data_IF_526415200809
#
_entry.id   IF_526415200809
#
_cell.length_a   1.000
_cell.length_b   1.000
_cell.length_c   1.000
_cell.angle_alpha   90.00
_cell.angle_beta   90.00
_cell.angle_gamma   90.00
#
_symmetry.space_group_name_H-M   'P 1'
#
loop_
_entity.id
_entity.type
_entity.pdbx_description
1 polymer ?
#
# COMPACT_ATOMS: atom_id res chain seq x y z
N UNK A 1 -21.63 -10.71 -10.70
CA UNK A 1 -20.54 -11.51 -10.22
C UNK A 1 -20.64 -11.31 -8.75
N UNK A 2 -20.25 -12.13 -8.14
CA UNK A 2 -19.91 -12.40 -6.30
C UNK A 2 -19.15 -11.29 -6.14
N UNK A 3 -19.26 -10.38 -4.80
CA UNK A 3 -18.37 -9.05 -4.21
C UNK A 3 -17.43 -10.07 -3.44
N UNK A 4 -16.27 -9.53 -2.68
CA UNK A 4 -15.64 -10.14 -1.91
C UNK A 4 -16.33 -10.15 -0.86
N UNK A 5 -16.36 -11.24 0.42
CA UNK A 5 -17.33 -11.43 1.29
C UNK A 5 -16.52 -10.96 2.45
N UNK A 6 -17.07 -10.01 2.79
CA UNK A 6 -15.62 -9.47 4.60
C UNK A 6 -16.83 -9.41 5.37
N UNK A 7 -17.94 -9.70 5.31
CA UNK A 7 -18.91 -10.26 6.19
C UNK A 7 -18.81 -12.18 6.48
N UNK A 8 -18.03 -12.56 6.33
CA UNK A 8 -18.63 -14.29 5.89
C UNK A 8 -18.62 -14.89 6.89
N UNK A 9 -18.23 -14.42 8.39
CA UNK A 9 -18.98 -14.73 9.80
C UNK A 9 -20.35 -15.27 9.94
N UNK A 10 -21.19 -14.29 9.34
CA UNK A 10 -22.26 -14.23 9.97
C UNK A 10 -23.36 -13.81 8.92
N UNK A 11 -25.11 -13.91 8.31
CA UNK A 11 -25.86 -13.67 7.56
C UNK A 11 -26.16 -12.81 7.65
N UNK A 12 -26.50 -12.34 8.87
CA UNK A 12 -27.02 -11.00 9.26
C UNK A 12 -26.70 -10.62 10.79
N UNK A 13 -26.47 -9.07 10.48
CA UNK A 13 -26.63 -8.33 12.05
C UNK A 13 -26.92 -8.81 13.21
N UNK A 14 -25.78 -9.39 14.19
CA UNK A 14 -26.40 -9.84 15.85
C UNK A 14 -26.95 -8.88 16.58
N UNK A 15 -27.68 -9.39 17.51
CA UNK A 15 -27.86 -8.41 18.70
C UNK A 15 -26.78 -7.50 19.40
N UNK A 16 -27.02 -6.32 19.43
CA UNK A 16 -25.44 -5.07 19.64
C UNK A 16 -25.40 -5.79 20.98
N UNK A 17 -24.10 -5.51 21.21
CA UNK A 17 -23.26 -5.55 22.44
C UNK A 17 -23.09 -4.29 22.82
N UNK A 18 -23.35 -3.37 23.00
CA UNK A 18 -23.95 -1.97 23.02
C UNK A 18 -22.10 -1.53 23.17
N UNK A 19 -21.05 -1.92 22.45
CA UNK A 19 -19.72 -1.37 22.54
C UNK A 19 -19.37 -1.35 20.79
N UNK A 20 -18.76 -0.10 20.96
CA UNK A 20 -18.21 0.60 19.60
C UNK A 20 -16.90 0.59 19.12
N UNK A 21 -16.43 0.87 17.84
CA UNK A 21 -15.05 0.04 17.79
C UNK A 21 -15.10 0.70 16.71
N UNK A 22 -13.64 2.32 16.88
CA UNK A 22 -13.66 2.89 15.43
C UNK A 22 -12.04 2.03 14.34
N UNK A 23 -12.04 1.95 13.36
CA UNK A 23 -11.41 1.19 12.60
C UNK A 23 -10.24 2.54 11.50
N UNK A 24 -9.31 2.75 11.91
CA UNK A 24 -8.41 3.86 11.12
C UNK A 24 -7.56 3.16 10.11
N UNK A 25 -8.45 3.17 8.43
CA UNK A 25 -8.27 2.43 7.11
C UNK A 25 -9.23 1.71 6.57
N UNK A 26 -9.74 1.26 5.43
CA UNK A 26 -10.38 1.09 4.91
C UNK A 26 -9.71 -0.11 3.79
N UNK A 27 -8.73 -0.28 4.27
CA UNK A 27 -8.03 -1.64 3.26
C UNK A 27 -8.65 -2.84 3.66
N UNK A 28 -7.18 -4.07 2.95
CA UNK A 28 -8.14 -5.22 3.45
C UNK A 28 -8.42 -5.32 5.08
N UNK A 29 -6.90 -5.14 5.57
CA UNK A 29 -7.06 -5.75 6.70
C UNK A 29 -8.67 -4.32 7.89
N UNK A 30 -8.70 -3.74 7.56
CA UNK A 30 -9.62 -2.41 8.01
C UNK A 30 -10.86 -3.25 8.07
N UNK A 31 -11.33 -3.93 6.23
CA UNK A 31 -12.03 -4.12 5.83
C UNK A 31 -13.09 -5.62 6.35
N UNK A 32 -11.86 -6.14 6.39
CA UNK A 32 -12.19 -7.27 7.36
C UNK A 32 -11.92 -7.25 8.68
N UNK A 33 -11.64 -7.02 9.42
CA UNK A 33 -11.72 -6.46 10.68
C UNK A 33 -13.39 -5.56 10.65
N UNK A 34 -13.85 -5.01 10.00
CA UNK A 34 -14.97 -4.31 9.98
C UNK A 34 -16.08 -5.38 9.67
N UNK A 35 -15.97 -6.17 8.93
CA UNK A 35 -16.80 -7.33 8.57
C UNK A 35 -16.89 -8.71 10.11
N UNK A 36 -15.87 -8.74 10.81
CA UNK A 36 -15.62 -9.53 11.39
C UNK A 36 -16.51 -9.24 12.98
N UNK A 37 -15.43 -7.86 13.35
CA UNK A 37 -16.77 -7.17 14.71
C UNK A 37 -18.16 -6.50 14.50
N UNK A 38 -18.04 -6.38 13.37
CA UNK A 38 -19.98 -6.49 13.08
C UNK A 38 -20.87 -7.56 13.69
N UNK A 39 -20.18 -8.83 12.73
CA UNK A 39 -20.49 -10.02 12.88
C UNK A 39 -20.90 -10.60 14.32
N UNK A 40 -19.72 -9.76 15.35
CA UNK A 40 -19.95 -10.19 16.87
C UNK A 40 -21.25 -9.04 17.45
N UNK A 41 -21.67 -8.10 16.63
CA UNK A 41 -22.91 -7.28 17.27
C UNK A 41 -22.11 -6.09 17.79
N UNK A 42 -21.02 -5.65 17.54
CA UNK A 42 -20.31 -4.18 17.62
C UNK A 42 -21.11 -3.07 17.03
N UNK A 43 -21.20 -1.98 16.95
CA UNK A 43 -21.21 -0.99 16.42
C UNK A 43 -19.83 -0.08 16.08
N UNK A 44 -19.34 -0.55 14.42
CA UNK A 44 -18.16 -0.03 13.70
C UNK A 44 -18.22 1.05 12.74
N UNK A 45 -17.37 2.11 13.34
CA UNK A 45 -16.96 3.06 12.09
C UNK A 45 -15.88 3.05 11.34
N UNK A 46 -15.97 2.96 10.40
CA UNK A 46 -14.59 3.08 9.52
C UNK A 46 -14.49 4.20 9.01
N UNK A 47 -12.53 5.11 9.70
CA UNK A 47 -12.60 5.78 8.62
C UNK A 47 -11.62 6.06 7.70
N UNK A 48 -11.59 6.93 6.42
CA UNK A 48 -10.62 6.70 5.52
C UNK A 48 -10.46 7.36 4.88
N UNK A 49 -9.20 8.29 4.30
CA UNK A 49 -9.03 9.28 3.38
C UNK A 49 -9.19 9.48 1.79
N UNK A 50 -9.71 8.07 1.48
CA UNK A 50 -9.34 7.79 0.14
C UNK A 50 -11.13 8.53 0.03
N UNK A 51 -11.65 8.31 -1.00
CA UNK A 51 -13.42 8.82 -1.59
C UNK A 51 -13.78 7.52 -1.22
N UNK A 52 -13.85 6.47 -1.81
CA UNK A 52 -14.36 5.09 -1.35
C UNK A 52 -13.23 4.04 -0.57
N UNK A 53 -13.95 3.15 -0.07
CA UNK A 53 -13.65 1.62 0.79
C UNK A 53 -12.78 1.01 -0.09
N UNK A 54 -11.89 1.06 0.26
CA UNK A 54 -10.79 -0.34 -0.74
C UNK A 54 -9.04 -0.51 -0.42
N UNK A 55 -8.71 1.14 0.19
CA UNK A 55 -7.51 1.52 -0.04
C UNK A 55 -6.66 0.99 -1.35
N UNK A 56 -5.13 0.32 -0.93
CA UNK A 56 -4.97 -0.09 -2.35
C UNK A 56 -5.04 -1.34 -3.35
N UNK A 57 -5.95 -1.89 -2.36
CA UNK A 57 -6.66 -2.62 -3.67
C UNK A 57 -7.27 -1.92 -4.64
N UNK A 58 -8.05 -0.58 -4.47
CA UNK A 58 -8.74 0.20 -5.58
C UNK A 58 -7.68 1.16 -5.81
N UNK A 59 -6.71 1.44 -4.96
CA UNK A 59 -5.97 3.09 -5.63
C UNK A 59 -4.80 2.44 -5.87
N UNK A 60 -4.33 1.50 -5.87
CA UNK A 60 -3.26 0.68 -6.19
C UNK A 60 -2.84 -0.10 -6.86
N UNK A 61 -3.81 -1.50 -6.88
CA UNK A 61 -3.72 -2.54 -7.69
C UNK A 61 -4.64 -2.45 -9.14
N UNK A 62 -3.87 -2.89 -9.88
CA UNK A 62 -4.62 -3.13 -11.24
C UNK A 62 -5.60 -4.08 -11.20
N UNK A 63 -6.29 -3.52 -12.13
CA UNK A 63 -8.48 -4.10 -11.97
C UNK A 63 -8.28 -5.75 -12.35
N UNK A 64 -7.24 -6.06 -13.54
CA UNK A 64 -7.39 -7.49 -13.73
C UNK A 64 -6.66 -8.46 -12.55
N UNK A 65 -6.01 -8.13 -11.53
CA UNK A 65 -5.70 -8.50 -10.65
C UNK A 65 -6.94 -8.30 -9.30
N UNK A 66 -7.02 -7.57 -9.17
CA UNK A 66 -7.97 -7.53 -8.15
C UNK A 66 -9.35 -6.49 -8.62
N UNK A 67 -10.65 -7.38 -8.77
CA UNK A 67 -11.58 -6.59 -9.85
C UNK A 67 -12.80 -5.37 -8.84
N UNK A 68 -12.24 -3.91 -9.34
CA UNK A 68 -12.61 -2.62 -8.24
C UNK A 68 -14.12 -3.25 -8.70
N UNK A 69 -15.41 -3.67 -8.74
CA UNK A 69 -16.70 -3.92 -8.74
C UNK A 69 -17.19 -5.01 -7.48
N UNK A 70 -15.87 -6.24 -7.28
CA UNK A 70 -15.84 -6.88 -6.39
C UNK A 70 -15.81 -6.87 -4.60
N UNK A 71 -14.67 -5.49 -4.96
CA UNK A 71 -14.74 -4.93 -3.98
C UNK A 71 -15.60 -4.17 -3.19
N UNK A 72 -16.31 -3.01 -4.26
CA UNK A 72 -17.11 -2.17 -4.03
C UNK A 72 -18.84 -3.32 -3.66
N UNK A 73 -18.78 -4.05 -4.39
CA UNK A 73 -19.91 -4.82 -3.66
C UNK A 73 -19.50 -5.39 -2.37
N UNK A 74 -18.15 -5.59 -1.72
CA UNK A 74 -18.01 -6.06 -0.76
C UNK A 74 -17.90 -5.11 0.49
N UNK A 75 -17.62 -3.86 0.70
CA UNK A 75 -17.81 -2.48 1.32
C UNK A 75 -19.50 -2.12 1.71
N UNK A 76 -20.28 -2.46 0.10
CA UNK A 76 -21.11 -1.66 0.05
C UNK A 76 -22.21 -2.66 1.33
N UNK A 77 -22.57 -4.17 0.94
CA UNK A 77 -22.96 -5.30 1.87
C UNK A 77 -22.43 -5.01 2.98
N UNK A 78 -21.12 -4.71 4.05
CA UNK A 78 -20.81 -4.17 5.12
C UNK A 78 -22.00 -3.34 5.03
N UNK A 79 -22.06 -2.15 4.37
CA UNK A 79 -22.67 -1.26 5.31
C UNK A 79 -23.50 -1.36 5.22
N UNK A 80 -25.03 -1.82 4.14
CA UNK A 80 -26.29 -1.91 3.50
C UNK A 80 -26.67 -3.02 5.25
N UNK A 81 -25.97 -4.43 5.21
CA UNK A 81 -26.31 -5.59 5.43
C UNK A 81 -26.24 -5.83 6.89
N UNK A 82 -25.07 -5.26 7.20
CA UNK A 82 -24.38 -5.28 8.75
C UNK A 82 -24.18 -3.74 9.31
N UNK A 83 -24.56 -2.69 8.79
CA UNK A 83 -24.57 -1.45 9.55
C UNK A 83 -23.74 -0.49 9.29
N UNK A 84 -21.86 -0.97 9.48
CA UNK A 84 -20.94 -0.02 9.01
C UNK A 84 -21.04 0.86 8.96
N UNK A 85 -20.46 1.93 9.68
CA UNK A 85 -20.67 3.25 9.31
C UNK A 85 -19.00 3.61 8.43
N UNK A 86 -19.35 4.03 7.38
CA UNK A 86 -17.80 4.71 6.31
C UNK A 86 -17.72 6.29 6.53
N UNK A 87 -16.62 6.70 6.63
CA UNK A 87 -16.08 7.93 6.87
C UNK A 87 -15.25 8.03 5.73
N UNK A 88 -15.75 8.21 4.58
CA UNK A 88 -14.69 8.21 3.89
C UNK A 88 -14.28 9.93 3.39
N UNK A 89 -12.99 10.02 2.63
CA UNK A 89 -12.37 11.45 2.46
C UNK A 89 -12.06 11.99 4.29
N UNK A 90 -12.06 11.24 4.83
CA UNK A 90 -11.85 11.40 6.47
C UNK A 90 -10.50 11.46 6.64
N UNK A 91 -9.20 11.53 6.80
CA UNK A 91 -7.85 11.42 7.65
C UNK A 91 -8.13 11.41 8.92
N UNK A 92 -7.81 10.42 9.99
CA UNK A 92 -7.24 10.06 11.29
C UNK A 92 -5.85 10.67 11.29
N UNK A 93 -5.35 11.73 12.20
CA UNK A 93 -4.11 12.53 12.40
C UNK A 93 -4.25 12.47 14.03
N UNK A 94 -2.92 12.45 14.23
CA UNK A 94 -2.55 13.06 15.54
C UNK A 94 -1.06 13.56 15.32
N UNK A 95 -1.21 14.82 15.07
CA UNK A 95 -0.24 15.77 14.44
C UNK A 95 -0.11 15.66 12.72
N UNK A 96 0.50 16.96 12.04
CA UNK A 96 0.60 17.42 10.78
C UNK A 96 1.12 16.21 9.36
N UNK A 97 1.06 15.15 9.51
CA UNK A 97 1.47 14.36 8.81
C UNK A 97 1.00 14.44 7.45
N UNK A 98 1.52 14.73 6.02
CA UNK A 98 1.19 14.11 4.88
C UNK A 98 2.30 13.09 4.44
N UNK A 99 1.22 11.83 4.12
CA UNK A 99 0.90 10.86 3.06
C UNK A 99 0.93 10.95 1.71
N UNK A 100 1.05 9.67 0.80
CA UNK A 100 0.68 9.95 -0.79
C UNK A 100 -1.08 9.90 -0.66
N UNK A 101 -1.50 9.75 -1.41
CA UNK A 101 -3.61 9.89 -1.70
C UNK A 101 -3.96 10.61 -0.77
N UNK A 102 -3.24 11.63 0.47
CA UNK A 102 -3.66 12.82 1.12
C UNK A 102 -4.76 13.92 0.38
N UNK A 103 -4.57 14.06 -1.22
CA UNK A 103 -4.92 14.84 -2.08
C UNK A 103 -6.66 14.41 -1.69
N UNK A 104 -7.48 13.97 -1.65
CA UNK A 104 -8.60 13.17 -1.57
C UNK A 104 -9.23 13.83 0.30
N UNK A 105 -8.51 14.20 0.98
CA UNK A 105 -8.82 14.16 2.47
C UNK A 105 -9.72 15.83 2.37
N UNK A 106 -10.76 15.77 2.60
CA UNK A 106 -11.65 16.37 2.87
C UNK A 106 -12.35 16.73 4.01
N UNK A 107 -11.25 16.06 5.18
CA UNK A 107 -11.76 16.35 6.99
C UNK A 107 -10.69 15.93 7.38
N UNK A 108 -10.14 16.26 8.36
CA UNK A 108 -9.40 15.26 9.52
C UNK A 108 -10.71 15.77 10.90
N UNK A 109 -9.69 14.19 11.52
CA UNK A 109 -10.35 13.96 12.87
C UNK A 109 -9.19 13.95 13.95
N UNK A 110 -9.35 14.64 14.78
CA UNK A 110 -7.94 13.97 15.81
C UNK A 110 -8.10 12.70 16.31
N UNK A 111 -7.04 11.89 16.10
CA UNK A 111 -7.16 10.42 16.73
C UNK A 111 -6.93 10.31 18.31
N UNK A 112 -7.00 11.29 19.01
CA UNK A 112 -7.73 11.27 20.63
C UNK A 112 -9.00 11.79 20.78
N UNK A 113 -9.55 12.30 19.76
CA UNK A 113 -10.89 12.23 19.71
C UNK A 113 -11.74 10.71 19.91
N UNK A 114 -11.25 9.96 18.90
CA UNK A 114 -11.30 8.04 18.60
C UNK A 114 -11.00 7.19 20.00
N UNK A 115 -9.87 7.62 20.41
CA UNK A 115 -9.94 6.94 21.63
C UNK A 115 -10.74 7.29 23.04
N UNK A 116 -11.11 8.57 22.78
CA UNK A 116 -11.90 9.12 23.96
C UNK A 116 -13.83 8.51 23.68
N UNK A 117 -13.99 8.63 22.30
CA UNK A 117 -15.12 8.40 22.07
C UNK A 117 -15.45 6.61 21.86
N UNK A 118 -14.42 6.33 21.45
CA UNK A 118 -15.41 4.42 21.14
C UNK A 118 -14.39 3.37 21.99
N UNK A 119 -15.04 2.77 22.46
CA UNK A 119 -14.35 1.65 23.34
C UNK A 119 -13.18 0.77 23.17
N UNK A 120 -13.07 0.76 21.38
CA UNK A 120 -12.03 0.46 21.04
C UNK A 120 -11.55 1.51 19.86
N UNK A 121 -10.08 1.33 19.65
CA UNK A 121 -9.62 1.56 18.39
C UNK A 121 -8.74 0.46 17.27
N UNK A 122 -8.87 0.37 16.31
CA UNK A 122 -7.93 -0.31 15.75
C UNK A 122 -7.68 -0.08 14.37
N UNK A 123 -6.10 0.03 14.20
CA UNK A 123 -5.13 0.86 13.59
C UNK A 123 -5.11 0.25 11.91
N UNK A 124 -5.84 0.60 11.14
CA UNK A 124 -5.15 -0.68 9.42
C UNK A 124 -4.74 0.49 8.55
N UNK A 125 -3.94 1.31 8.80
CA UNK A 125 -3.12 2.69 7.98
C UNK A 125 -3.06 2.22 6.80
N UNK A 126 -1.84 0.95 6.72
CA UNK A 126 -0.85 0.21 5.67
C UNK A 126 0.28 1.45 6.05
N UNK A 127 0.81 1.29 4.69
CA UNK A 127 1.94 1.72 4.22
C UNK A 127 1.86 2.71 2.88
N UNK A 128 1.32 4.35 3.35
CA UNK A 128 1.46 5.11 2.42
C UNK A 128 2.27 6.30 1.50
N UNK A 129 4.02 5.94 1.67
CA UNK A 129 5.02 6.39 1.03
C UNK A 129 5.94 5.49 0.97
N UNK A 130 6.10 6.14 -0.04
CA UNK A 130 7.06 5.40 -1.02
C UNK A 130 8.88 5.70 -0.40
N UNK A 131 10.01 5.03 -0.37
CA UNK A 131 11.27 5.13 -0.84
C UNK A 131 11.55 6.03 -1.98
N UNK A 132 12.50 6.84 -1.81
CA UNK A 132 12.98 7.16 -2.89
C UNK A 132 14.91 6.91 -2.96
N UNK A 133 15.23 6.94 -3.83
CA UNK A 133 16.72 6.46 -4.13
C UNK A 133 17.24 8.12 -3.57
N UNK A 134 18.50 7.70 -3.08
CA UNK A 134 19.59 9.38 -2.58
C UNK A 134 20.44 9.11 -3.61
N UNK A 135 19.81 9.54 -5.07
CA UNK A 135 20.95 9.69 -6.03
C UNK A 135 21.10 11.37 -6.70
N UNK A 136 22.11 11.58 -7.37
CA UNK A 136 21.73 12.58 -7.55
C UNK A 136 20.74 12.84 -9.40
N UNK A 137 20.11 13.80 -9.95
CA UNK A 137 19.43 14.08 -10.58
C UNK A 137 17.71 13.21 -9.93
N UNK A 138 17.28 12.98 -8.80
CA UNK A 138 16.23 12.17 -8.12
C UNK A 138 14.99 13.05 -8.19
N UNK A 139 15.16 14.86 -8.44
CA UNK A 139 13.91 16.03 -8.41
C UNK A 139 14.03 16.36 -9.86
N UNK A 140 14.49 15.62 -10.98
CA UNK A 140 14.13 15.99 -11.77
C UNK A 140 12.39 15.33 -12.58
N UNK A 141 11.93 16.80 -13.23
CA UNK A 141 10.14 16.08 -13.75
C UNK A 141 10.44 14.61 -14.69
N UNK A 142 9.56 13.91 -14.67
CA UNK A 142 9.72 12.42 -14.62
C UNK A 142 10.35 11.49 -13.99
N UNK A 143 10.96 11.61 -12.75
CA UNK A 143 10.86 10.49 -11.58
C UNK A 143 9.56 10.67 -10.76
N UNK A 144 9.25 9.39 -10.74
CA UNK A 144 7.87 9.11 -9.87
C UNK A 144 8.33 7.95 -8.71
N UNK A 145 7.91 8.28 -7.40
CA UNK A 145 7.09 7.18 -6.93
C UNK A 145 6.32 6.17 -7.25
N UNK A 146 6.26 4.69 -7.17
CA UNK A 146 5.58 3.95 -7.83
C UNK A 146 3.97 4.55 -7.51
N UNK A 147 3.99 4.33 -6.40
CA UNK A 147 2.56 4.11 -5.49
C UNK A 147 2.25 5.75 -5.92
N UNK A 148 2.94 6.45 -5.85
CA UNK A 148 2.21 8.09 -6.19
C UNK A 148 1.65 7.47 -7.90
N UNK A 149 3.08 6.99 -9.27
CA UNK A 149 2.54 6.87 -10.31
C UNK A 149 0.86 6.37 -10.29
N UNK A 150 0.85 4.91 -9.53
CA UNK A 150 -0.08 3.92 -9.90
C UNK A 150 -1.04 4.51 -8.94
N UNK A 151 -1.25 5.14 -8.43
CA UNK A 151 -2.33 5.90 -7.56
C UNK A 151 -3.13 7.20 -8.27
N UNK A 152 -2.10 8.11 -8.89
CA UNK A 152 -2.42 9.01 -10.10
C UNK A 152 -3.47 8.10 -11.20
N UNK A 153 -3.11 7.37 -11.68
CA UNK A 153 -3.61 6.34 -12.86
C UNK A 153 -4.96 5.55 -12.57
N UNK A 154 -4.70 4.97 -11.59
CA UNK A 154 -5.71 4.14 -10.45
C UNK A 154 -7.51 5.50 -10.15
N UNK A 155 -6.70 6.47 -9.70
CA UNK A 155 -7.89 7.29 -9.22
C UNK A 155 -8.59 8.22 -10.49
N UNK A 156 -7.91 8.26 -11.55
CA UNK A 156 -8.64 8.69 -12.51
C UNK A 156 -9.04 7.39 -13.28
N UNK A 157 -9.20 6.57 -13.61
CA UNK A 157 -9.94 5.24 -14.30
C UNK A 157 -10.97 5.06 -13.27
N UNK A 158 -11.12 5.48 -11.96
CA UNK A 158 -12.28 5.22 -10.90
C UNK A 158 -12.94 6.50 -11.22
N UNK A 159 -12.78 7.60 -11.75
CA UNK A 159 -13.14 8.78 -11.69
C UNK A 159 -12.93 9.69 -10.86
N UNK A 160 -12.14 9.57 -10.00
CA UNK A 160 -11.88 10.52 -8.77
C UNK A 160 -10.69 11.62 -8.83
N UNK A 161 -10.41 11.24 -10.07
CA UNK A 161 -9.10 12.58 -10.47
C UNK A 161 -9.14 12.86 -12.03
N UNK A 162 -9.29 13.95 -12.25
CA UNK A 162 -8.70 14.70 -13.54
C UNK A 162 -7.80 13.63 -14.58
N UNK A 163 -7.61 13.22 -15.86
CA UNK A 163 -6.66 12.52 -16.60
C UNK A 163 -6.01 13.54 -16.72
N UNK A 164 -5.74 14.79 -16.39
CA UNK A 164 -4.63 15.73 -16.81
C UNK A 164 -3.99 15.70 -15.32
N UNK A 165 -4.19 15.46 -14.59
CA UNK A 165 -3.21 14.87 -13.18
C UNK A 165 -2.63 14.02 -13.78
N UNK A 166 -2.65 12.79 -14.11
CA UNK A 166 -2.10 11.65 -14.68
C UNK A 166 -0.96 12.44 -15.73
N UNK A 167 0.54 11.65 -15.13
CA UNK A 167 1.66 11.72 -16.11
C UNK A 167 1.13 11.36 -17.84
N UNK A 168 1.85 12.05 -18.81
CA UNK A 168 1.62 11.98 -20.00
C UNK A 168 2.29 10.61 -20.72
N UNK A 169 2.27 9.25 -20.18
CA UNK A 169 2.92 7.76 -20.80
C UNK A 169 2.95 7.18 -22.39
N UNK A 170 1.87 7.88 -23.10
CA UNK A 170 1.85 7.52 -24.57
C UNK A 170 3.05 8.15 -25.11
N UNK A 171 3.62 7.20 -26.03
CA UNK A 171 5.04 7.42 -26.39
C UNK A 171 6.06 7.43 -25.60
N UNK A 172 6.03 7.22 -24.57
CA UNK A 172 7.31 7.28 -23.64
C UNK A 172 8.11 6.17 -23.27
N UNK A 173 9.22 6.27 -22.59
CA UNK A 173 10.20 5.03 -22.59
C UNK A 173 10.51 5.40 -21.41
N UNK A 174 10.00 4.07 -20.37
CA UNK A 174 9.98 4.21 -19.07
C UNK A 174 10.54 3.28 -18.72
N UNK A 175 11.66 3.40 -17.44
CA UNK A 175 12.16 2.62 -16.18
C UNK A 175 11.49 2.85 -14.96
N UNK A 176 10.96 1.41 -14.97
CA UNK A 176 10.75 0.91 -13.57
C UNK A 176 11.91 0.23 -12.57
N UNK A 177 12.23 1.23 -11.22
CA UNK A 177 13.07 0.43 -10.45
C UNK A 177 12.26 -0.46 -9.69
N UNK A 178 12.81 -1.81 -9.70
CA UNK A 178 12.23 -2.94 -8.63
C UNK A 178 11.50 -4.24 -9.63
N UNK A 179 11.57 -4.91 -8.54
CA UNK A 179 10.94 -6.36 -9.22
C UNK A 179 9.91 -6.97 -8.12
N UNK A 180 9.32 -6.23 -7.86
CA UNK A 180 8.23 -6.82 -6.23
C UNK A 180 6.75 -6.41 -7.39
N UNK A 181 5.77 -6.74 -7.14
CA UNK A 181 4.62 -6.72 -7.00
C UNK A 181 4.41 -5.40 -7.94
N UNK A 182 4.61 -4.17 -7.43
CA UNK A 182 4.23 -2.43 -7.34
C UNK A 182 5.06 -2.42 -8.66
N UNK A 183 6.16 -2.56 -8.87
CA UNK A 183 6.99 -3.03 -9.71
C UNK A 183 6.39 -3.41 -11.22
N UNK A 184 5.62 -4.47 -11.01
CA UNK A 184 5.19 -5.38 -11.66
C UNK A 184 4.06 -4.62 -12.34
N UNK A 185 3.18 -4.32 -11.26
CA UNK A 185 1.83 -2.89 -11.89
C UNK A 185 2.43 -2.31 -12.83
N UNK A 186 3.37 -1.35 -12.18
CA UNK A 186 3.96 -0.18 -12.88
C UNK A 186 4.05 -0.36 -13.85
N UNK A 187 4.87 -1.16 -14.58
CA UNK A 187 5.51 -1.61 -15.93
C UNK A 187 4.26 -1.97 -16.43
N UNK A 188 3.20 -2.98 -16.09
CA UNK A 188 1.89 -3.12 -17.09
C UNK A 188 1.22 -1.98 -17.21
N UNK A 189 0.93 -1.03 -16.19
CA UNK A 189 0.29 -0.18 -16.32
C UNK A 189 0.84 1.19 -17.23
N UNK A 190 1.94 1.25 -17.22
CA UNK A 190 2.93 2.06 -18.42
C UNK A 190 2.92 1.14 -19.76
N UNK A 191 2.97 0.09 -20.02
CA UNK A 191 2.83 -0.43 -21.18
C UNK A 191 0.98 -0.08 -21.73
N UNK A 192 -0.32 -0.65 -20.89
CA UNK A 192 -1.75 -0.01 -20.83
C UNK A 192 -1.85 1.13 -21.06
N UNK A 193 -1.00 2.13 -20.88
CA UNK A 193 -1.35 3.65 -21.39
C UNK A 193 -0.27 4.09 -22.31
N UNK A 194 0.07 2.99 -23.34
CA UNK A 194 0.49 3.29 -25.04
C UNK A 194 2.07 3.64 -24.58
N UNK A 195 3.32 3.63 -23.46
CA UNK A 195 4.39 3.72 -23.11
C UNK A 195 5.14 2.98 -24.38
N UNK A 196 5.78 3.78 -25.29
CA UNK A 196 6.41 2.84 -26.39
C UNK A 196 7.48 2.07 -25.96
N UNK A 197 8.41 1.75 -24.90
CA UNK A 197 9.33 1.19 -24.21
C UNK A 197 9.23 1.08 -22.63
N UNK A 198 8.92 -0.26 -22.31
CA UNK A 198 9.23 -0.01 -20.80
C UNK A 198 10.65 -1.13 -20.07
N UNK A 199 11.67 -1.05 -19.57
CA UNK A 199 12.62 -1.08 -18.85
C UNK A 199 12.37 -1.14 -17.52
N UNK A 200 12.52 -3.14 -17.02
CA UNK A 200 12.75 -3.15 -15.65
C UNK A 200 14.30 -3.28 -15.05
N UNK A 201 14.73 -2.46 -14.41
CA UNK A 201 15.79 -2.40 -13.29
C UNK A 201 16.14 -3.39 -12.25
N UNK A 202 16.69 -4.21 -12.04
CA UNK A 202 16.87 -5.23 -11.09
C UNK A 202 17.90 -5.30 -10.50
N UNK A 203 18.46 -4.55 -9.07
CA UNK A 203 19.88 -4.96 -8.57
C UNK A 203 19.74 -5.93 -8.35
N UNK A 204 18.99 -7.86 -8.79
CA UNK A 204 19.25 -8.88 -8.41
C UNK A 204 19.36 -9.83 -9.78
N UNK A 205 18.79 -10.65 -9.76
CA UNK A 205 18.20 -11.55 -10.96
C UNK A 205 16.85 -11.73 -10.98
N UNK A 206 15.89 -12.34 -11.93
CA UNK A 206 14.84 -12.54 -12.04
C UNK A 206 14.56 -13.55 -10.74
N UNK A 207 15.33 -14.49 -10.52
CA UNK A 207 15.36 -15.56 -9.64
C UNK A 207 15.26 -15.23 -8.06
N UNK A 208 15.30 -13.93 -7.99
CA UNK A 208 15.34 -13.15 -6.44
C UNK A 208 14.26 -12.39 -6.47
N UNK A 209 13.29 -12.53 -7.81
CA UNK A 209 12.68 -11.29 -7.30
C UNK A 209 11.19 -11.17 -7.22
N UNK A 210 10.93 -10.76 -5.86
CA UNK A 210 9.45 -11.16 -5.37
C UNK A 210 8.22 -10.99 -5.78
N UNK A 211 7.99 -10.33 -7.05
CA UNK A 211 6.51 -10.84 -7.81
C UNK A 211 6.62 -12.79 -7.91
N UNK A 212 7.43 -13.16 -8.17
CA UNK A 212 7.30 -14.74 -8.48
C UNK A 212 7.84 -14.55 -10.10
N UNK A 213 7.74 -15.83 -11.03
CA UNK A 213 7.73 -16.30 -11.88
C UNK A 213 6.34 -15.86 -12.73
N UNK A 214 5.14 -15.74 -12.55
CA UNK A 214 4.58 -15.62 -13.44
C UNK A 214 4.10 -14.04 -13.05
N UNK A 215 4.17 -13.02 -12.94
CA UNK A 215 3.99 -11.62 -13.56
C UNK A 215 5.35 -11.64 -14.33
N UNK A 216 6.58 -12.46 -13.87
CA UNK A 216 7.29 -11.64 -14.81
C UNK A 216 7.52 -11.94 -15.82
N UNK A 217 6.55 -13.37 -16.42
CA UNK A 217 7.04 -14.04 -17.23
C UNK A 217 5.98 -13.29 -18.46
N UNK A 218 4.77 -12.72 -17.79
CA UNK A 218 3.82 -12.35 -18.48
C UNK A 218 4.40 -10.60 -18.98
N UNK A 219 5.03 -9.75 -18.29
CA UNK A 219 6.00 -9.09 -18.48
C UNK A 219 6.30 -9.12 -19.83
N UNK A 220 7.58 -9.98 -19.58
CA UNK A 220 8.42 -10.35 -20.88
C UNK A 220 7.67 -10.46 -22.04
N UNK A 221 6.24 -11.26 -21.67
CA UNK A 221 5.63 -12.17 -23.03
C UNK A 221 5.38 -10.35 -23.42
N UNK A 222 4.62 -9.13 -22.97
CA UNK A 222 4.38 -7.96 -23.56
C UNK A 222 5.35 -7.08 -23.72
N UNK A 223 6.86 -7.68 -23.64
CA UNK A 223 7.51 -6.81 -23.87
C UNK A 223 8.22 -5.85 -23.21
N UNK A 224 8.42 -6.21 -21.82
CA UNK A 224 9.23 -5.35 -21.05
C UNK A 224 10.49 -6.02 -21.40
N UNK A 225 11.69 -5.42 -21.25
CA UNK A 225 12.81 -5.21 -21.14
C UNK A 225 13.59 -5.51 -19.28
N UNK A 226 14.38 -6.47 -19.52
CA UNK A 226 14.39 -6.55 -17.96
C UNK A 226 16.14 -6.09 -17.99
N UNK A 227 17.01 -5.44 -17.50
CA UNK A 227 18.00 -5.02 -16.93
C UNK A 227 18.20 -6.35 -15.52
N UNK A 228 18.49 -7.09 -15.49
CA UNK A 228 18.95 -7.71 -14.06
C UNK A 228 20.51 -7.00 -13.87
N UNK A 229 20.87 -7.59 -12.38
CA UNK A 229 21.87 -6.78 -11.57
C UNK A 229 22.27 -5.28 -11.76
N UNK A 230 21.35 -4.70 -12.06
CA UNK A 230 21.63 -3.24 -12.20
C UNK A 230 20.78 -2.46 -11.46
N UNK A 231 21.56 -1.13 -11.25
CA UNK A 231 20.99 -0.49 -10.11
C UNK A 231 21.37 1.09 -10.51
N UNK A 232 20.49 1.99 -10.60
CA UNK A 232 20.31 3.15 -10.92
C UNK A 232 21.48 3.62 -9.85
N UNK A 233 22.50 4.76 -10.71
CA UNK A 233 23.83 5.51 -10.02
C UNK A 233 23.38 6.58 -10.26
N UNK A 234 22.94 7.44 -11.11
CA UNK A 234 22.49 9.01 -11.37
C UNK A 234 21.36 9.27 -12.35
N UNK A 235 20.43 10.22 -12.11
CA UNK A 235 19.70 10.65 -13.32
C UNK A 235 19.77 11.47 -13.95
N UNK A 236 20.13 11.24 -15.29
CA UNK A 236 20.46 12.67 -16.56
C UNK A 236 19.31 13.18 -17.01
N UNK A 237 19.31 14.45 -17.00
CA UNK A 237 18.10 15.20 -16.89
C UNK A 237 18.73 16.44 -18.66
N UNK A 238 17.85 17.05 -19.19
CA UNK A 238 17.85 18.14 -19.92
C UNK A 238 16.64 19.01 -20.11
N UNK A 239 16.91 20.19 -19.58
CA UNK A 239 15.93 21.38 -19.38
C UNK A 239 14.98 21.23 -18.23
N UNK A 240 15.61 20.24 -16.85
CA UNK A 240 14.83 19.92 -15.91
C UNK A 240 13.84 18.67 -15.98
N UNK A 241 14.02 18.24 -17.41
CA UNK A 241 13.50 16.85 -17.20
C UNK A 241 14.17 15.56 -17.75
N UNK A 242 13.67 14.64 -17.35
CA UNK A 242 14.53 13.20 -17.38
C UNK A 242 14.89 12.78 -18.69
N UNK A 243 15.96 12.56 -18.91
CA UNK A 243 16.62 12.06 -20.74
C UNK A 243 17.20 10.31 -20.57
N UNK A 244 17.54 10.60 -19.51
CA UNK A 244 18.23 9.07 -19.22
C UNK A 244 18.59 8.71 -18.15
N UNK A 245 19.05 7.55 -17.55
CA UNK A 245 19.57 7.01 -16.54
C UNK A 245 21.17 6.58 -16.55
N UNK A 246 22.01 6.56 -15.36
CA UNK A 246 23.12 6.12 -15.73
C UNK A 246 22.94 4.61 -14.32
N UNK A 247 23.01 3.30 -15.04
CA UNK A 247 23.30 2.45 -14.59
C UNK A 247 24.52 2.01 -14.14
N UNK A 248 24.73 1.33 -13.04
CA UNK A 248 25.82 0.67 -12.55
C UNK A 248 25.43 -1.03 -12.65
N UNK A 249 26.44 -2.23 -13.07
CA UNK A 249 26.00 -3.36 -13.00
C UNK A 249 26.45 -3.73 -11.36
N UNK A 250 25.87 -4.84 -10.80
CA UNK A 250 25.71 -5.33 -9.88
C UNK A 250 26.23 -6.78 -9.44
N UNK A 251 26.92 -7.71 -8.70
CA UNK A 251 27.11 -8.91 -8.55
C UNK A 251 26.65 -9.01 -7.26
N UNK A 252 26.11 -10.30 -6.77
CA UNK A 252 25.26 -10.88 -5.87
C UNK A 252 26.83 -11.30 -4.90
N UNK A 253 26.51 -11.03 -3.59
CA UNK A 253 27.41 -11.97 -3.07
C UNK A 253 26.86 -12.99 -2.50
N UNK A 254 27.66 -13.98 -1.59
CA UNK A 254 27.29 -14.53 -0.92
C UNK A 254 25.79 -14.48 0.01
N UNK A 255 24.99 -15.82 -0.32
CA UNK A 255 23.83 -15.57 0.70
C UNK A 255 24.05 -15.16 1.99
N UNK A 256 23.23 -14.01 2.81
CA UNK A 256 23.49 -14.00 3.75
C UNK A 256 22.52 -14.97 4.99
N UNK A 257 22.57 -14.47 6.18
CA UNK A 257 21.62 -15.85 7.24
C UNK A 257 20.09 -15.93 7.10
N UNK A 258 19.49 -14.97 6.21
CA UNK A 258 18.11 -15.13 5.33
C UNK A 258 18.20 -15.59 4.34
N UNK A 259 19.11 -16.08 3.77
CA UNK A 259 19.65 -17.05 2.43
C UNK A 259 19.80 -16.08 1.16
N UNK A 260 19.39 -14.84 1.38
CA UNK A 260 19.58 -13.34 0.55
C UNK A 260 20.98 -13.19 0.00
N UNK A 261 21.04 -12.94 -0.89
CA UNK A 261 22.30 -12.45 -1.45
C UNK A 261 22.36 -10.91 -1.87
N UNK A 262 23.28 -9.87 -1.48
CA UNK A 262 23.37 -8.25 -1.53
C UNK A 262 24.04 -8.11 -2.60
N UNK A 263 23.27 -7.18 -3.53
CA UNK A 263 23.51 -6.74 -4.82
C UNK A 263 24.95 -5.48 -3.86
N UNK A 264 26.09 -6.02 -4.79
CA UNK A 264 27.30 -5.45 -4.80
C UNK A 264 27.49 -4.22 -5.98
N UNK A 265 28.17 -3.03 -6.19
CA UNK A 265 28.21 -2.81 -7.17
C UNK A 265 29.40 -3.24 -8.21
N UNK A 266 30.00 -3.02 -8.90
CA UNK A 266 30.57 -3.29 -10.22
C UNK A 266 31.24 -1.98 -10.65
N UNK A 267 32.38 -1.19 -9.86
CA UNK A 267 32.63 0.00 -10.26
C UNK A 267 33.67 0.11 -11.65
N UNK A 268 33.09 0.78 -12.51
CA UNK A 268 33.82 0.58 -14.06
C UNK A 268 32.50 0.05 -14.70
N UNK A 269 31.71 -0.38 -14.50
CA UNK A 269 30.63 -0.78 -15.33
C UNK A 269 29.13 -0.06 -15.97
N UNK A 270 29.77 1.21 -15.89
CA UNK A 270 28.85 2.04 -16.08
C UNK A 270 28.08 2.14 -17.05
N UNK A 271 26.92 2.20 -17.21
CA UNK A 271 26.54 2.59 -18.63
C UNK A 271 25.02 3.16 -18.99
N UNK A 272 24.90 3.99 -19.91
CA UNK A 272 23.61 4.69 -20.05
C UNK A 272 22.48 4.29 -20.94
N UNK A 273 21.11 4.33 -20.06
CA UNK A 273 19.65 4.00 -20.78
C UNK A 273 19.00 5.18 -20.97
N UNK A 274 18.97 5.69 -22.60
CA UNK A 274 17.88 6.97 -22.77
C UNK A 274 16.21 6.04 -22.13
N UNK A 275 15.64 7.50 -21.23
CA UNK A 275 14.33 6.74 -20.94
C UNK A 275 13.66 8.31 -20.50
N UNK A 276 12.78 8.37 -20.86
CA UNK A 276 11.58 9.73 -20.66
C UNK A 276 11.23 9.51 -19.03
N UNK A 277 11.01 8.62 -18.81
CA UNK A 277 10.52 8.10 -17.35
C UNK A 277 10.91 7.60 -15.99
N UNK A 278 11.28 7.47 -15.31
CA UNK A 278 11.64 6.65 -14.28
C UNK A 278 11.00 6.61 -12.92
N UNK A 279 10.15 5.44 -12.64
CA UNK A 279 9.21 5.07 -11.66
C UNK A 279 10.13 4.06 -10.39
N UNK A 280 10.46 4.38 -9.21
CA UNK A 280 11.21 4.06 -8.70
C UNK A 280 9.69 2.81 -7.31
N UNK A 281 10.08 1.70 -7.65
CA UNK A 281 9.37 0.55 -7.07
C UNK A 281 10.36 -0.06 -5.90
N UNK A 282 11.16 0.67 -4.90
CA UNK A 282 11.84 0.64 -4.26
C UNK A 282 11.57 -0.16 -2.61
N UNK A 283 10.00 -0.09 -2.33
CA UNK A 283 9.47 -0.07 -0.68
C UNK A 283 8.46 0.85 -0.34
N UNK A 284 7.92 0.51 0.32
CA UNK A 284 6.84 1.42 0.99
C UNK A 284 7.35 1.45 3.10
N UNK A 285 6.94 2.32 3.08
CA UNK A 285 7.01 2.86 5.17
C UNK A 285 5.61 2.73 5.28
N UNK A 286 5.48 2.08 6.73
CA UNK A 286 4.20 2.10 7.28
C UNK A 286 3.64 3.50 7.78
N UNK A 287 2.05 4.19 7.63
CA UNK A 287 2.14 5.48 7.94
C UNK A 287 1.45 5.30 9.68
N UNK A 288 1.43 5.17 10.39
CA UNK A 288 0.89 5.19 11.75
C UNK A 288 -0.15 6.67 11.79
N UNK A 289 -1.22 7.19 11.97
CA UNK A 289 -1.99 7.97 12.29
C UNK A 289 -1.34 9.17 13.47
N UNK A 290 -0.38 8.75 13.71
CA UNK A 290 0.12 9.75 14.70
C UNK A 290 1.76 9.98 14.47
N UNK A 291 2.20 10.90 15.30
CA UNK A 291 3.74 11.15 15.79
C UNK A 291 4.14 10.37 17.25
N UNK A 292 5.37 10.95 17.36
CA UNK A 292 6.08 10.13 18.31
C UNK A 292 5.60 9.92 19.85
N UNK A 293 4.07 11.13 20.02
CA UNK A 293 4.09 12.09 21.41
C UNK A 293 2.50 11.22 21.44
N UNK A 294 2.16 10.35 20.71
CA UNK A 294 0.49 9.10 21.50
C UNK A 294 1.18 7.81 22.00
N UNK A 295 2.22 7.90 22.59
CA UNK A 295 1.81 6.72 23.97
C UNK A 295 1.96 5.46 22.87
N UNK A 296 2.02 5.35 21.69
CA UNK A 296 2.21 4.47 20.85
C UNK A 296 3.61 3.44 20.18
N UNK A 297 4.27 2.67 20.50
CA UNK A 297 5.77 2.49 19.87
C UNK A 297 5.47 1.89 18.44
N UNK A 298 6.40 2.49 18.07
CA UNK A 298 7.09 2.28 16.74
C UNK A 298 8.59 1.82 16.83
N UNK A 299 8.56 0.76 15.67
CA UNK A 299 9.91 0.13 15.11
C UNK A 299 11.20 1.21 14.55
N UNK A 300 12.11 0.75 14.56
CA UNK A 300 12.94 1.70 13.64
C UNK A 300 12.58 1.76 12.33
N UNK A 301 11.48 0.91 11.74
CA UNK A 301 11.09 1.15 9.98
C UNK A 301 9.96 1.39 10.12
N UNK A 302 9.64 2.23 11.49
CA UNK A 302 7.87 2.87 11.58
C UNK A 302 6.77 1.95 11.50
N UNK A 303 7.03 0.76 11.57
CA UNK A 303 5.87 0.05 12.12
C UNK A 303 4.85 0.10 13.67
N UNK A 304 4.10 0.09 13.54
CA UNK A 304 3.42 -0.36 15.09
C UNK A 304 4.01 -1.44 15.75
N UNK A 305 4.15 -1.13 16.98
CA UNK A 305 4.52 -2.66 17.63
C UNK A 305 3.58 -2.95 18.49
N UNK A 306 2.97 -4.34 18.39
CA UNK A 306 1.88 -5.09 19.01
C UNK A 306 2.25 -5.70 19.83
N UNK A 307 1.73 -6.55 20.33
CA UNK A 307 1.85 -8.07 21.65
C UNK A 307 1.03 -8.56 20.90
N UNK A 308 0.79 -10.31 21.38
CA UNK A 308 0.25 -11.18 20.49
C UNK A 308 -0.83 -11.50 20.63
N UNK A 309 -2.14 -10.57 21.23
CA UNK A 309 -3.00 -9.51 20.55
C UNK A 309 -3.26 -8.51 20.21
N UNK A 310 -2.55 -8.23 19.62
CA UNK A 310 -2.51 -7.10 18.46
C UNK A 310 -2.93 -5.75 18.94
N UNK A 311 -2.58 -5.70 20.49
CA UNK A 311 -2.90 -4.52 21.15
C UNK A 311 -1.46 -3.95 21.29
N UNK A 312 -1.39 -2.48 21.23
CA UNK A 312 -0.41 -1.78 20.81
C UNK A 312 0.04 -1.38 22.59
N UNK A 313 1.18 -0.79 22.50
CA UNK A 313 1.63 -0.09 24.02
C UNK A 313 0.66 0.95 24.60
N UNK A 314 -0.61 0.95 24.21
CA UNK A 314 -1.30 1.63 24.76
C UNK A 314 -2.66 1.15 24.75
N UNK A 315 -3.34 0.49 25.81
CA UNK A 315 -4.40 0.10 25.99
C UNK A 315 -5.89 0.48 25.09
N UNK A 316 -6.72 -0.31 24.49
CA UNK A 316 -7.78 -0.07 23.98
C UNK A 316 -7.71 -0.20 22.43
N UNK A 317 -6.02 0.17 22.32
CA UNK A 317 -5.77 0.39 21.09
C UNK A 317 -5.12 -0.71 20.17
N UNK A 318 -5.67 -1.27 19.27
CA UNK A 318 -5.00 -2.38 18.12
C UNK A 318 -4.39 -1.80 17.00
N UNK A 319 -3.68 -3.04 16.61
CA UNK A 319 -2.98 -2.32 15.21
C UNK A 319 -2.79 -3.46 13.95
N UNK A 320 -3.60 -3.58 12.26
CA UNK A 320 -2.93 -4.51 11.92
C UNK A 320 -3.14 -4.48 10.08
N UNK A 321 -2.10 -5.07 9.67
CA UNK A 321 -2.04 -5.23 8.12
C UNK A 321 -0.63 -4.30 7.89
N UNK A 322 -0.32 -4.38 7.04
CA UNK A 322 0.75 -3.27 7.00
C UNK A 322 1.39 -2.46 7.66
N UNK A 323 0.49 -1.72 8.80
CA UNK A 323 0.80 -0.70 9.29
C UNK A 323 1.40 -1.36 10.57
N UNK A 324 1.93 -2.58 10.69
CA UNK A 324 2.66 -3.30 11.82
C UNK A 324 3.45 -4.49 11.14
N UNK A 325 2.37 -5.26 10.10
CA UNK A 325 3.44 -6.11 9.09
C UNK A 325 4.59 -5.79 8.03
N UNK A 326 4.60 -3.98 7.88
CA UNK A 326 5.20 -3.69 6.48
C UNK A 326 4.49 -3.91 5.73
N UNK A 327 4.77 -3.62 4.14
CA UNK A 327 4.37 -3.84 2.49
C UNK A 327 4.23 -5.36 2.76
N UNK A 328 2.93 -6.08 2.01
CA UNK A 328 2.72 -7.71 2.51
C UNK A 328 1.17 -7.44 0.95
N UNK A 329 1.23 -8.88 0.98
CA UNK A 329 0.10 -9.49 0.13
C UNK A 329 -1.11 -9.18 0.97
N UNK A 330 -2.34 -8.57 0.03
CA UNK A 330 -3.54 -8.61 0.15
C UNK A 330 -4.06 -9.58 1.46
N UNK A 331 -3.94 -10.94 1.38
CA UNK A 331 -4.18 -12.47 1.45
C UNK A 331 -3.74 -11.93 3.48
N UNK A 332 -2.57 -11.29 3.34
CA UNK A 332 -1.71 -11.59 4.45
C UNK A 332 -2.26 -10.45 5.68
N UNK A 333 -2.66 -9.33 4.79
CA UNK A 333 -3.32 -7.79 5.43
C UNK A 333 -4.48 -8.67 6.01
N UNK A 334 -5.37 -9.00 5.23
CA UNK A 334 -6.47 -9.42 5.05
C UNK A 334 -6.79 -10.31 6.53
N UNK A 335 -5.90 -11.38 6.65
CA UNK A 335 -5.74 -12.44 7.87
C UNK A 335 -5.41 -11.54 8.83
N UNK A 336 -4.36 -10.68 8.97
CA UNK A 336 -4.00 -10.19 10.28
C UNK A 336 -5.05 -9.23 10.64
N UNK A 337 -5.60 -8.81 10.19
CA UNK A 337 -6.87 -7.89 10.37
C UNK A 337 -8.29 -8.59 11.13
N UNK A 338 -8.39 -10.05 10.61
CA UNK A 338 -9.38 -10.65 11.20
C UNK A 338 -8.73 -11.09 12.91
N UNK A 339 -7.84 -11.45 12.68
CA UNK A 339 -6.74 -11.84 13.85
C UNK A 339 -6.75 -11.11 14.74
N UNK A 340 -6.82 -9.57 14.73
CA UNK A 340 -6.58 -8.36 15.56
C UNK A 340 -8.09 -7.90 15.82
N UNK A 341 -9.26 -8.30 14.71
CA UNK A 341 -10.78 -8.02 15.37
C UNK A 341 -11.13 -8.75 16.04
N UNK A 342 -10.60 -10.40 16.16
CA UNK A 342 -10.65 -10.98 17.20
C UNK A 342 -10.38 -10.63 18.71
N UNK A 343 -8.98 -10.49 18.67
CA UNK A 343 -8.28 -10.01 19.92
C UNK A 343 -9.21 -8.49 20.28
N UNK A 344 -10.07 -7.75 19.57
CA UNK A 344 -10.54 -6.70 20.30
C UNK A 344 -11.79 -7.05 20.77
N UNK A 345 -12.36 -7.72 19.86
CA UNK A 345 -13.58 -8.61 20.66
C UNK A 345 -13.15 -9.13 21.98
N UNK A 346 -12.47 -9.91 22.05
CA UNK A 346 -12.00 -10.92 23.35
C UNK A 346 -11.58 -9.77 24.22
N UNK A 347 -11.21 -8.93 23.82
CA UNK A 347 -11.05 -7.75 25.18
C UNK A 347 -12.20 -6.70 25.96
N UNK A 348 -12.44 -6.64 24.77
CA UNK A 348 -14.24 -5.62 24.98
C UNK A 348 -14.70 -6.30 25.83
N UNK A 349 -14.92 -7.96 25.22
CA UNK A 349 -16.22 -8.81 25.66
C UNK A 349 -15.59 -9.05 27.24
N UNK A 350 -14.25 -9.19 27.81
CA UNK A 350 -13.52 -9.58 28.73
C UNK A 350 -13.11 -11.57 28.87
N UNK A 351 -13.42 -11.32 27.79
CA UNK A 351 -13.27 -13.38 27.11
C UNK A 351 -11.57 -13.63 27.80
N UNK A 352 -11.39 -14.06 28.97
CA UNK A 352 -9.95 -14.90 29.27
C UNK A 352 -10.25 -15.90 28.29
N UNK A 353 -8.60 -16.03 27.76
CA UNK A 353 -8.45 -17.20 26.77
C UNK A 353 -7.92 -17.78 27.79
#
# INVERSE_FOLDING_TARGET
MNGMNFAFHCLKRPEPTGKRVAIIGAGPAGLAAAGYLSCKGHEVHVYDKLPEPGGLMLFGIPEFRIPVERVRLGYRDLAERMGVVFHTGVKVVSGGRKDEGDEFVEKTVDFEELVRDFDAVLIATGTWRSWLADIPGIELEGVFKALEYLFRIKSAKLGHMDWSEVPEIEGKRVMVVGAGHTACDAALESLLMGAEKVYMSYRRTIREAPAGSYEINLLRERGVEWLELTMPKRIIGENGKVKAVELIRTKLSEPDESGRRRPIPVEGSEFTVDVDYIVFAIGQTPTPPFGENCGIATDRKGRIVVDSRHMTSREGIFAAGDVVLGPSLVGRATKDGLYAARDVHLWLMEVRA
#
